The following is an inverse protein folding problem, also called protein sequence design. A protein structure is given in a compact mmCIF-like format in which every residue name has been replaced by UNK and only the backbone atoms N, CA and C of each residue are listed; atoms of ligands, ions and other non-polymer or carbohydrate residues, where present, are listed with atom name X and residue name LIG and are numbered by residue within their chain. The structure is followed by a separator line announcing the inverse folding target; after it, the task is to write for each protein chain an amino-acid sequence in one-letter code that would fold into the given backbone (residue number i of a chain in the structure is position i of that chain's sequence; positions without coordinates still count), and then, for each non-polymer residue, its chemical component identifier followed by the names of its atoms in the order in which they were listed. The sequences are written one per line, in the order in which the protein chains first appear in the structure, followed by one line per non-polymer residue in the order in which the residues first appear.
data_IF_457029067537
#
_entry.id   IF_457029067537
#
_cell.length_a   1.000
_cell.length_b   1.000
_cell.length_c   1.000
_cell.angle_alpha   90.00
_cell.angle_beta   90.00
_cell.angle_gamma   90.00
#
_symmetry.space_group_name_H-M   'P 1'
#
loop_
_entity.id
_entity.type
_entity.pdbx_description
1 polymer ?
#
# COMPACT_ATOMS: atom_id res chain seq x y z
N UNK A 1 39.84 -14.71 42.47
CA UNK A 1 39.26 -16.17 41.89
C UNK A 1 38.37 -17.01 42.25
N UNK A 2 37.38 -16.42 41.73
CA UNK A 2 36.13 -17.65 41.71
C UNK A 2 35.52 -17.39 40.60
N UNK A 3 35.32 -18.52 40.32
CA UNK A 3 35.01 -19.26 38.51
C UNK A 3 33.89 -19.81 38.72
N UNK A 4 32.78 -19.13 38.49
CA UNK A 4 31.23 -19.87 38.49
C UNK A 4 30.81 -20.80 37.21
N UNK A 5 31.00 -21.81 36.97
CA UNK A 5 30.64 -22.55 35.87
C UNK A 5 28.94 -22.24 36.03
N UNK A 6 28.66 -22.13 34.86
CA UNK A 6 26.79 -22.35 35.02
C UNK A 6 26.52 -23.82 33.85
N UNK A 7 25.83 -24.39 34.03
CA UNK A 7 26.24 -25.87 33.32
C UNK A 7 24.22 -25.54 32.86
N UNK A 8 24.49 -25.77 31.59
CA UNK A 8 23.52 -25.72 30.47
C UNK A 8 23.16 -26.89 30.36
N UNK A 9 21.39 -27.47 31.12
CA UNK A 9 20.95 -28.14 30.81
C UNK A 9 19.95 -28.17 29.66
N UNK A 10 20.24 -28.71 28.72
CA UNK A 10 19.30 -29.46 27.33
C UNK A 10 17.71 -29.86 27.96
N UNK A 11 16.73 -29.24 27.30
CA UNK A 11 15.72 -29.96 27.48
C UNK A 11 15.25 -30.07 25.40
N UNK A 12 15.52 -31.64 25.54
CA UNK A 12 14.75 -31.66 24.01
C UNK A 12 13.28 -32.33 24.64
N UNK A 13 12.34 -31.72 23.86
CA UNK A 13 10.82 -31.80 23.56
C UNK A 13 10.61 -32.88 22.29
N UNK A 14 10.69 -33.72 21.96
CA UNK A 14 9.77 -34.57 20.64
C UNK A 14 8.44 -34.31 20.77
N UNK A 15 7.73 -33.86 19.63
CA UNK A 15 6.44 -33.61 20.26
C UNK A 15 6.12 -34.00 18.24
N UNK A 16 6.20 -34.88 17.30
CA UNK A 16 4.65 -35.58 16.97
C UNK A 16 4.38 -35.29 15.65
N UNK A 17 4.53 -35.54 14.77
CA UNK A 17 3.70 -35.81 13.28
C UNK A 17 2.18 -36.37 13.62
N UNK A 18 1.62 -35.31 12.75
CA UNK A 18 0.51 -35.48 12.59
C UNK A 18 -0.45 -35.31 11.24
N UNK A 19 -0.42 -36.27 10.33
CA UNK A 19 -1.06 -36.29 8.93
C UNK A 19 -1.98 -36.15 8.73
N UNK A 20 -2.83 -35.40 8.13
CA UNK A 20 -4.25 -35.42 7.77
C UNK A 20 -4.39 -35.49 6.46
N UNK A 21 -4.41 -36.50 5.73
CA UNK A 21 -4.56 -36.44 4.10
C UNK A 21 -6.32 -36.58 4.11
N UNK A 22 -7.52 -35.50 3.23
CA UNK A 22 -8.48 -35.64 2.81
C UNK A 22 -8.46 -35.06 1.50
N UNK A 23 -8.54 -35.28 0.76
CA UNK A 23 -9.19 -35.82 -0.06
C UNK A 23 -9.92 -35.00 -1.21
N UNK A 24 -9.99 -34.76 -2.13
CA UNK A 24 -10.42 -34.98 -3.49
C UNK A 24 -11.98 -34.49 -3.63
N UNK A 25 -12.39 -33.62 -4.03
CA UNK A 25 -13.66 -33.00 -4.58
C UNK A 25 -13.94 -32.17 -5.78
N UNK A 26 -13.94 -33.08 -6.99
CA UNK A 26 -14.23 -32.91 -8.46
C UNK A 26 -16.29 -32.37 -8.39
N UNK A 27 -16.14 -31.22 -8.68
CA UNK A 27 -17.78 -30.93 -9.10
C UNK A 27 -17.85 -30.02 -10.78
N UNK A 28 -17.77 -30.37 -11.80
CA UNK A 28 -17.98 -29.99 -12.93
C UNK A 28 -19.45 -29.06 -13.11
N UNK A 29 -19.61 -28.30 -14.18
CA UNK A 29 -21.09 -27.87 -14.61
C UNK A 29 -21.17 -26.35 -14.74
N UNK A 30 -20.55 -25.51 -14.88
CA UNK A 30 -21.58 -25.53 -16.14
C UNK A 30 -21.39 -24.26 -17.53
N UNK A 31 -21.63 -24.44 -18.07
CA UNK A 31 -21.50 -23.28 -19.39
C UNK A 31 -22.50 -22.52 -19.21
N UNK A 32 -22.93 -21.08 -19.66
CA UNK A 32 -23.99 -20.79 -21.06
C UNK A 32 -23.53 -18.99 -20.96
N UNK A 33 -23.42 -19.36 -22.63
CA UNK A 33 -23.79 -17.69 -23.54
C UNK A 33 -24.92 -17.47 -22.87
N UNK A 34 -25.14 -16.13 -23.10
CA UNK A 34 -26.68 -15.70 -23.68
C UNK A 34 -26.27 -14.69 -23.67
N UNK A 35 -26.31 -13.81 -25.24
CA UNK A 35 -27.30 -12.67 -26.06
C UNK A 35 -27.11 -11.14 -25.48
N UNK A 36 -26.71 -11.00 -26.34
CA UNK A 36 -26.86 -9.34 -27.06
C UNK A 36 -28.29 -9.08 -27.65
N UNK A 37 -28.71 -7.81 -27.52
CA UNK A 37 -29.68 -7.39 -27.90
C UNK A 37 -29.16 -6.01 -28.51
N UNK A 38 -28.51 -5.79 -30.22
CA UNK A 38 -28.97 -4.85 -30.96
C UNK A 38 -30.20 -4.06 -30.55
N UNK A 39 -30.06 -2.81 -30.41
CA UNK A 39 -30.70 -2.14 -30.77
C UNK A 39 -30.44 -0.96 -31.51
N UNK A 40 -30.40 -1.15 -32.75
CA UNK A 40 -30.80 -0.06 -33.98
C UNK A 40 -31.69 0.87 -33.69
N UNK A 41 -31.80 2.76 -34.00
CA UNK A 41 -32.21 3.32 -34.37
C UNK A 41 -31.76 5.01 -34.44
N UNK A 42 -31.77 5.09 -35.68
CA UNK A 42 -31.54 6.37 -36.19
C UNK A 42 -33.11 6.54 -37.27
N UNK A 43 -33.43 8.20 -37.42
CA UNK A 43 -33.06 9.13 -37.41
C UNK A 43 -33.67 10.46 -37.34
N UNK A 44 -33.45 11.71 -37.61
CA UNK A 44 -34.22 12.75 -38.14
C UNK A 44 -34.35 13.90 -36.80
N UNK A 45 -34.16 15.13 -36.94
CA UNK A 45 -33.83 16.23 -38.53
C UNK A 45 -33.76 17.81 -37.58
N UNK A 46 -33.11 18.25 -37.91
CA UNK A 46 -33.05 19.84 -38.90
C UNK A 46 -34.65 20.70 -37.21
N UNK A 47 -33.72 21.73 -37.05
CA UNK A 47 -34.19 23.12 -37.07
C UNK A 47 -32.68 23.87 -36.63
N UNK A 48 -31.87 24.50 -37.77
CA UNK A 48 -31.13 25.74 -37.39
C UNK A 48 -32.85 27.15 -37.85
N UNK A 49 -32.58 28.34 -37.05
CA UNK A 49 -31.51 29.41 -37.05
C UNK A 49 -31.74 30.05 -35.92
N UNK A 50 -30.26 30.90 -36.09
CA UNK A 50 -30.26 32.59 -35.51
C UNK A 50 -28.97 32.81 -34.58
N UNK A 51 -28.06 33.25 -34.90
CA UNK A 51 -27.43 33.95 -34.17
C UNK A 51 -27.72 35.49 -34.87
N UNK A 52 -28.08 36.62 -33.55
CA UNK A 52 -26.70 36.78 -33.00
C UNK A 52 -26.73 37.82 -31.53
N UNK A 53 -26.10 38.34 -30.87
CA UNK A 53 -24.91 39.15 -31.35
C UNK A 53 -23.50 39.07 -30.14
N UNK A 54 -22.42 39.30 -30.65
CA UNK A 54 -21.30 39.13 -30.15
C UNK A 54 -21.36 40.42 -28.83
N UNK A 55 -20.94 39.66 -27.54
CA UNK A 55 -20.59 40.37 -26.37
C UNK A 55 -19.13 39.80 -26.49
N UNK A 56 -17.39 40.71 -25.74
CA UNK A 56 -16.51 40.06 -25.64
C UNK A 56 -16.63 39.59 -23.86
N UNK A 57 -16.89 38.86 -24.33
CA UNK A 57 -16.62 37.84 -22.78
C UNK A 57 -14.97 37.59 -22.84
N UNK A 58 -14.52 38.33 -21.76
CA UNK A 58 -12.82 37.88 -21.56
C UNK A 58 -12.83 36.64 -21.24
N UNK A 59 -12.00 35.69 -21.62
CA UNK A 59 -12.00 34.21 -21.44
C UNK A 59 -11.43 34.51 -20.33
N UNK A 60 -11.75 33.25 -19.25
CA UNK A 60 -11.20 33.49 -18.25
C UNK A 60 -9.81 32.49 -18.49
N UNK A 61 -9.16 33.02 -18.29
CA UNK A 61 -7.52 32.50 -18.61
C UNK A 61 -7.32 31.19 -17.61
N UNK A 62 -7.87 30.10 -18.14
CA UNK A 62 -7.26 28.78 -16.96
C UNK A 62 -5.86 28.62 -16.73
N UNK A 63 -6.12 29.11 -15.22
CA UNK A 63 -4.46 28.85 -14.96
C UNK A 63 -4.84 27.05 -14.52
N UNK A 64 -4.12 26.31 -15.30
CA UNK A 64 -3.77 25.01 -14.67
C UNK A 64 -3.66 25.29 -13.10
N UNK A 65 -4.16 24.13 -12.70
CA UNK A 65 -3.50 24.17 -10.75
C UNK A 65 -2.80 23.33 -10.69
N UNK A 66 -1.69 24.25 -10.79
CA UNK A 66 -0.24 23.39 -10.10
C UNK A 66 -0.03 22.34 -9.39
N UNK A 67 0.03 21.24 -10.20
CA UNK A 67 -0.18 19.87 -9.95
C UNK A 67 1.10 20.03 -8.94
N UNK A 68 1.81 20.28 -7.79
CA UNK A 68 2.39 19.72 -6.88
C UNK A 68 3.47 18.93 -7.60
N UNK A 69 5.02 19.47 -8.14
CA UNK A 69 5.71 18.68 -8.61
C UNK A 69 6.30 17.92 -7.66
N UNK A 70 6.29 16.38 -7.36
CA UNK A 70 6.87 15.76 -6.46
C UNK A 70 8.78 15.94 -6.61
N UNK A 71 9.03 17.26 -6.10
CA UNK A 71 10.70 17.15 -6.33
C UNK A 71 11.13 15.89 -5.76
N UNK A 72 12.41 15.31 -6.50
CA UNK A 72 12.50 14.30 -5.40
C UNK A 72 13.87 14.44 -4.34
N UNK A 73 14.10 15.70 -4.60
CA UNK A 73 14.89 16.12 -3.13
C UNK A 73 14.15 16.38 -1.89
N UNK A 74 12.67 16.24 -1.91
CA UNK A 74 12.29 16.72 -0.31
C UNK A 74 11.98 14.87 -0.57
N UNK A 75 12.19 14.38 0.92
CA UNK A 75 11.96 12.83 1.44
C UNK A 75 10.09 12.86 2.12
N UNK A 76 9.40 11.84 1.65
CA UNK A 76 8.09 11.41 1.78
C UNK A 76 8.29 11.08 3.31
N UNK A 77 7.51 11.92 4.24
CA UNK A 77 7.70 11.40 5.32
C UNK A 77 6.17 11.12 5.77
N UNK A 78 6.17 9.50 6.51
CA UNK A 78 5.00 8.76 7.09
C UNK A 78 5.12 9.10 8.24
N UNK A 79 4.05 9.55 9.12
CA UNK A 79 3.68 9.11 9.99
C UNK A 79 3.05 7.93 10.49
N UNK A 80 3.18 6.83 11.45
CA UNK A 80 2.67 5.79 11.82
C UNK A 80 2.60 5.84 13.19
N UNK A 81 1.13 5.59 13.14
CA UNK A 81 0.43 5.28 15.15
C UNK A 81 -0.17 3.80 15.23
N UNK A 82 0.22 2.94 15.65
CA UNK A 82 -0.51 1.74 15.96
C UNK A 82 -1.23 1.75 17.18
N UNK A 83 -2.03 1.52 17.32
CA UNK A 83 -2.75 1.24 18.55
C UNK A 83 -4.09 0.61 18.58
N UNK A 84 -4.25 -0.14 19.88
CA UNK A 84 -5.47 -0.96 20.01
C UNK A 84 -5.88 -1.89 18.85
N UNK A 85 -4.86 -2.27 17.96
CA UNK A 85 -4.65 -3.36 17.49
C UNK A 85 -5.49 -2.72 15.66
N UNK A 86 -4.66 -1.36 15.62
CA UNK A 86 -5.36 -0.52 14.61
C UNK A 86 -3.87 0.14 14.00
N UNK A 87 -3.89 0.43 12.48
CA UNK A 87 -2.86 1.19 12.12
C UNK A 87 -3.27 2.33 11.43
N UNK A 88 -2.97 3.94 12.03
CA UNK A 88 -3.12 4.91 10.96
C UNK A 88 -1.58 5.69 10.43
N UNK A 89 -1.47 5.79 9.16
CA UNK A 89 -2.77 5.21 8.34
C UNK A 89 -3.00 3.65 7.93
N UNK A 90 -3.99 3.48 6.74
CA UNK A 90 -4.06 1.89 6.84
C UNK A 90 -4.75 1.81 5.45
N UNK A 91 -3.70 1.10 4.79
CA UNK A 91 -4.30 0.97 3.25
C UNK A 91 -4.14 2.21 2.35
N UNK A 92 -3.39 2.83 3.09
CA UNK A 92 -3.35 4.84 2.23
C UNK A 92 -2.51 4.25 0.75
N UNK A 93 -3.01 4.93 -0.15
CA UNK A 93 -1.93 5.07 -1.13
C UNK A 93 -0.82 6.50 -1.11
N UNK A 94 0.03 6.50 -1.66
CA UNK A 94 1.03 7.70 -1.36
C UNK A 94 1.88 8.10 -2.85
N UNK A 95 1.83 8.76 -3.71
CA UNK A 95 3.25 8.78 -4.76
C UNK A 95 4.37 8.70 -4.60
N UNK A 96 5.38 8.53 -5.05
CA UNK A 96 7.13 9.06 -4.62
C UNK A 96 7.40 8.66 -6.06
N UNK A 97 8.60 8.97 -5.58
CA UNK A 97 9.74 8.81 -7.22
C UNK A 97 10.87 7.68 -7.03
N UNK A 98 10.90 7.03 -7.86
CA UNK A 98 12.49 6.34 -7.93
C UNK A 98 13.29 7.33 -7.44
N UNK A 99 14.15 6.96 -6.39
CA UNK A 99 15.44 7.44 -5.42
C UNK A 99 14.71 8.62 -4.12
N UNK A 100 13.40 8.29 -4.28
CA UNK A 100 13.36 9.25 -3.59
C UNK A 100 13.52 8.56 -1.87
N UNK A 101 13.93 9.61 -0.96
CA UNK A 101 13.94 8.96 0.27
C UNK A 101 12.60 8.83 1.09
N UNK A 102 12.31 7.52 1.49
CA UNK A 102 11.11 7.79 2.34
C UNK A 102 11.52 7.31 3.99
N UNK A 103 10.63 8.47 5.01
CA UNK A 103 11.19 7.98 6.18
C UNK A 103 9.71 8.11 6.61
N UNK A 104 10.12 6.98 7.39
CA UNK A 104 8.84 6.28 8.64
C UNK A 104 9.04 6.90 10.32
N UNK A 105 8.26 7.13 10.75
CA UNK A 105 7.96 7.88 12.19
C UNK A 105 7.04 6.96 12.89
N UNK A 106 7.10 5.80 13.55
CA UNK A 106 6.11 5.02 14.53
C UNK A 106 6.16 5.25 15.81
N UNK A 107 4.86 5.01 16.16
CA UNK A 107 4.75 5.28 17.46
C UNK A 107 3.68 4.03 17.79
N UNK A 108 4.19 2.79 18.68
CA UNK A 108 3.43 1.58 18.68
C UNK A 108 3.32 1.40 20.07
N UNK A 109 1.63 0.64 21.05
CA UNK A 109 1.50 0.70 21.38
C UNK A 109 1.88 -1.11 22.55
N UNK A 110 2.39 -1.38 21.64
CA UNK A 110 3.21 -3.38 21.52
C UNK A 110 4.21 -2.66 20.82
N UNK A 111 5.00 -4.02 20.86
CA UNK A 111 6.05 -4.85 19.99
C UNK A 111 5.60 -4.80 18.57
N UNK A 112 5.90 -4.55 17.58
CA UNK A 112 5.97 -4.34 15.92
C UNK A 112 7.39 -4.64 15.73
N UNK A 113 6.78 -5.24 14.40
CA UNK A 113 8.12 -5.25 13.18
C UNK A 113 7.71 -4.84 11.99
N UNK A 114 8.02 -3.21 11.06
CA UNK A 114 7.75 -2.76 10.74
C UNK A 114 8.45 -3.43 9.30
N UNK A 115 7.98 -3.80 8.34
CA UNK A 115 8.40 -3.98 6.95
C UNK A 115 8.05 -3.15 5.85
N UNK A 116 9.20 -2.52 4.54
CA UNK A 116 8.75 -2.16 4.08
C UNK A 116 9.29 -2.97 2.86
N UNK A 117 8.17 -3.36 1.60
CA UNK A 117 8.91 -4.14 0.68
C UNK A 117 9.22 -3.64 -0.69
N UNK A 118 10.49 -3.16 -0.57
CA UNK A 118 11.02 -2.01 -1.61
C UNK A 118 12.07 -2.98 -3.20
N UNK A 119 11.52 -3.26 -3.35
CA UNK A 119 11.55 -3.96 -4.57
C UNK A 119 13.63 -4.71 -4.84
N UNK A 120 13.96 -4.80 -3.80
CA UNK A 120 15.06 -5.48 -3.14
C UNK A 120 15.17 -6.11 -2.45
N UNK A 121 16.13 -6.16 -1.63
CA UNK A 121 16.30 -6.93 -0.04
C UNK A 121 14.84 -6.45 0.96
N UNK A 122 14.66 -5.77 0.58
CA UNK A 122 13.39 -4.93 1.42
C UNK A 122 14.01 -4.09 2.47
N UNK A 123 12.91 -3.59 3.61
CA UNK A 123 13.55 -2.74 4.77
C UNK A 123 12.77 -3.27 5.80
N UNK A 124 13.07 -3.49 6.59
CA UNK A 124 12.82 -4.00 8.27
C UNK A 124 13.36 -3.17 9.43
N UNK A 125 12.00 -2.84 10.17
CA UNK A 125 12.46 -1.60 11.48
C UNK A 125 11.43 -2.54 12.74
N UNK A 126 12.73 -2.42 14.04
CA UNK A 126 11.82 -3.00 14.99
C UNK A 126 11.28 -1.54 15.70
N UNK A 127 9.89 -2.12 15.94
CA UNK A 127 9.39 -0.95 17.39
C UNK A 127 9.29 -1.26 18.40
N UNK A 128 9.16 -0.54 19.70
CA UNK A 128 9.53 -1.18 20.45
C UNK A 128 8.03 -0.48 21.46
N UNK A 129 7.01 -0.84 21.97
CA UNK A 129 6.03 -0.26 22.92
C UNK A 129 6.34 0.95 23.52
N UNK A 130 5.61 1.99 23.49
CA UNK A 130 5.55 3.43 23.94
C UNK A 130 6.56 4.06 23.38
N UNK A 131 7.83 3.44 22.47
CA UNK A 131 8.89 4.20 21.92
C UNK A 131 8.74 4.42 20.53
N UNK A 132 8.90 5.95 20.39
CA UNK A 132 9.09 6.72 19.34
C UNK A 132 10.01 6.04 18.15
N UNK A 133 9.78 5.19 17.06
CA UNK A 133 11.28 4.62 15.95
C UNK A 133 11.21 5.74 14.63
N UNK A 134 12.28 5.83 14.46
CA UNK A 134 12.75 6.37 12.91
C UNK A 134 13.13 5.14 12.21
N UNK A 135 12.93 5.24 10.92
CA UNK A 135 13.69 4.39 9.97
C UNK A 135 13.32 5.48 8.24
N UNK A 136 14.02 5.00 7.69
CA UNK A 136 14.60 5.36 6.19
C UNK A 136 14.63 4.24 5.23
N UNK A 137 14.30 4.34 4.09
CA UNK A 137 14.62 3.93 2.83
C UNK A 137 14.64 4.59 2.13
N UNK A 138 15.15 3.83 0.39
CA UNK A 138 15.16 4.19 -0.65
C UNK A 138 14.23 3.53 -1.89
N UNK A 139 13.17 4.11 -2.36
CA UNK A 139 12.86 3.23 -3.64
C UNK A 139 13.86 3.40 -4.66
N UNK A 140 14.15 2.47 -4.72
CA UNK A 140 15.40 2.23 -6.01
C UNK A 140 14.81 2.05 -7.25
N UNK A 141 13.30 1.65 -7.75
CA UNK A 141 12.44 0.86 -8.87
C UNK A 141 11.56 1.56 -8.60
N UNK A 142 10.46 1.54 -9.67
CA UNK A 142 9.46 1.84 -10.11
C UNK A 142 8.68 1.24 -9.58
N UNK A 143 7.53 1.16 -9.29
CA UNK A 143 6.71 -0.13 -9.00
C UNK A 143 5.75 0.40 -7.78
N UNK A 144 4.39 -0.13 -6.95
CA UNK A 144 4.25 -0.67 -5.87
C UNK A 144 4.48 -1.03 -4.97
N UNK A 145 4.89 -0.91 -4.11
CA UNK A 145 5.48 -1.08 -2.84
C UNK A 145 5.03 -0.81 -0.96
N UNK A 146 4.38 -2.07 -0.40
CA UNK A 146 3.80 -2.13 0.67
C UNK A 146 4.51 -1.90 1.88
N UNK A 147 4.01 -1.01 2.79
CA UNK A 147 4.60 -0.97 4.24
C UNK A 147 4.13 -1.68 5.22
N UNK A 148 4.37 -2.71 5.69
CA UNK A 148 3.11 -3.40 6.76
C UNK A 148 3.50 -3.75 7.84
N UNK A 149 2.34 -4.01 9.10
CA UNK A 149 2.92 -4.31 10.05
C UNK A 149 2.53 -5.56 10.50
N UNK A 150 3.77 -6.00 10.63
CA UNK A 150 4.12 -7.72 11.37
C UNK A 150 2.97 -8.12 12.38
N UNK A 151 2.84 -7.44 13.57
CA UNK A 151 2.24 -7.48 14.35
C UNK A 151 0.83 -8.02 14.58
N UNK A 152 0.34 -6.67 13.74
CA UNK A 152 -1.35 -6.85 13.44
C UNK A 152 -1.92 -7.55 12.14
N UNK A 153 -0.30 -7.81 11.11
CA UNK A 153 -0.53 -8.33 9.34
C UNK A 153 -1.76 -7.57 8.74
N UNK A 154 -0.74 -6.31 8.34
CA UNK A 154 -1.89 -5.31 8.10
C UNK A 154 -1.24 -4.37 7.24
N UNK A 155 -1.73 -4.02 6.30
CA UNK A 155 -0.52 -3.00 4.78
C UNK A 155 -1.05 -1.36 5.77
N UNK A 156 0.19 -1.07 5.87
CA UNK A 156 0.05 0.34 6.44
C UNK A 156 -0.49 1.86 5.27
N UNK A 157 0.78 1.79 4.67
CA UNK A 157 0.59 2.43 3.42
C UNK A 157 0.91 1.38 1.89
N UNK A 158 0.80 2.30 0.87
CA UNK A 158 1.14 1.47 -0.58
C UNK A 158 1.75 3.06 -0.94
N UNK A 159 3.06 2.68 -1.68
CA UNK A 159 4.13 3.64 -1.88
C UNK A 159 3.92 2.86 -3.61
N UNK A 160 3.50 4.04 -4.27
CA UNK A 160 3.67 3.99 -5.72
C UNK A 160 4.68 5.23 -6.24
N UNK A 161 5.70 4.42 -6.54
CA UNK A 161 7.23 5.02 -7.41
C UNK A 161 7.22 5.13 -9.00
N UNK A 162 7.08 5.82 -9.47
CA UNK A 162 7.23 5.98 -10.81
C UNK A 162 8.32 7.81 -11.14
#
# INVERSE_FOLDING_TARGET
MSRSTCTIRGALLRGALIWGAVALGLLLSGCSPTAEPQNTASPSAVSTPSAPPSSPAESPTWVPPSTPELSSDHPVTINIVIAKGKTIPNGVKIEARVGQKVILKVTSDADDKIQAHTGGAGYEMQVRAGTPAKGSFTLDSPGSFKVESHHLDKIIVILNAR
#
